data_IF_979676441092
#
_entry.id   IF_979676441092
#
_cell.length_a   1.000
_cell.length_b   1.000
_cell.length_c   1.000
_cell.angle_alpha   90.00
_cell.angle_beta   90.00
_cell.angle_gamma   90.00
#
_symmetry.space_group_name_H-M   'P 1'
#
loop_
_entity.id
_entity.type
_entity.pdbx_description
1 polymer ?
#
# COMPACT_ATOMS: atom_id res chain seq x y z
N UNK A 1 -52.05 26.21 -19.35
CA UNK A 1 -52.42 25.42 -20.32
C UNK A 1 -51.14 25.57 -21.24
N UNK A 2 -50.48 24.56 -22.06
CA UNK A 2 -50.83 22.80 -22.02
C UNK A 2 -49.40 22.44 -22.08
N UNK A 3 -48.95 21.47 -21.06
CA UNK A 3 -49.12 20.70 -20.36
C UNK A 3 -47.96 19.52 -19.79
N UNK A 4 -48.19 19.06 -18.57
CA UNK A 4 -47.44 18.25 -18.58
C UNK A 4 -47.12 16.87 -19.09
N UNK A 5 -45.87 16.43 -19.54
CA UNK A 5 -46.35 14.96 -20.20
C UNK A 5 -44.87 14.24 -19.20
N UNK A 6 -45.09 13.58 -18.68
CA UNK A 6 -43.82 12.44 -18.20
C UNK A 6 -43.59 11.67 -19.39
N UNK A 7 -42.66 11.52 -19.94
CA UNK A 7 -42.43 10.16 -20.88
C UNK A 7 -41.74 9.62 -19.76
N UNK A 8 -41.32 8.10 -19.34
CA UNK A 8 -40.61 7.04 -18.45
C UNK A 8 -39.96 6.40 -19.42
N UNK A 9 -38.64 6.78 -19.72
CA UNK A 9 -37.78 5.88 -20.47
C UNK A 9 -37.00 5.69 -18.75
N UNK A 10 -36.79 4.09 -19.08
CA UNK A 10 -35.88 3.29 -17.98
C UNK A 10 -34.39 2.97 -18.65
N UNK A 11 -33.36 2.51 -18.45
CA UNK A 11 -32.35 2.63 -18.30
C UNK A 11 -31.26 4.18 -18.81
N UNK A 12 -31.09 4.54 -17.34
CA UNK A 12 -29.85 4.90 -17.08
C UNK A 12 -29.20 4.67 -15.62
N UNK A 13 -29.14 3.40 -15.11
CA UNK A 13 -28.34 3.42 -13.98
C UNK A 13 -26.96 4.17 -13.97
N UNK A 14 -27.40 5.11 -13.14
CA UNK A 14 -26.28 6.39 -12.84
C UNK A 14 -24.97 5.64 -12.20
N UNK A 15 -24.13 4.80 -12.71
CA UNK A 15 -22.52 3.86 -12.28
C UNK A 15 -22.27 5.08 -12.06
N UNK A 16 -22.39 5.65 -10.74
CA UNK A 16 -21.21 6.31 -9.13
C UNK A 16 -20.20 5.32 -9.41
N UNK A 17 -19.37 5.60 -10.25
CA UNK A 17 -18.07 5.15 -10.23
C UNK A 17 -17.69 5.73 -8.70
N UNK A 18 -17.97 4.94 -8.41
CA UNK A 18 -17.37 5.52 -6.38
C UNK A 18 -15.77 5.44 -6.52
N UNK A 19 -15.57 6.96 -7.08
CA UNK A 19 -14.40 7.76 -6.58
C UNK A 19 -13.87 7.32 -5.52
N UNK A 20 -13.48 6.58 -4.93
CA UNK A 20 -13.08 6.80 -3.27
C UNK A 20 -12.57 8.01 -3.44
N UNK A 21 -13.20 8.81 -2.18
CA UNK A 21 -12.74 10.20 -2.05
C UNK A 21 -11.44 10.21 -1.26
N UNK A 22 -10.02 10.42 -1.95
CA UNK A 22 -9.17 11.01 -1.27
C UNK A 22 -8.80 11.39 -0.06
N UNK A 23 -8.87 10.78 1.36
CA UNK A 23 -9.13 11.60 2.59
C UNK A 23 -7.70 11.98 2.66
N UNK A 24 -8.04 13.27 2.63
CA UNK A 24 -6.85 14.45 2.08
C UNK A 24 -6.40 14.89 3.97
N UNK A 25 -6.25 13.59 4.74
CA UNK A 25 -5.46 13.50 6.03
C UNK A 25 -3.92 13.48 5.54
N UNK A 26 -2.74 13.63 6.41
CA UNK A 26 -1.54 13.67 5.21
C UNK A 26 -1.11 12.63 5.83
N UNK A 27 -1.43 11.20 4.99
CA UNK A 27 -0.95 9.72 4.38
C UNK A 27 0.21 10.41 4.32
N UNK A 28 2.04 9.90 5.39
CA UNK A 28 2.87 10.05 4.85
C UNK A 28 3.16 8.29 3.60
N UNK A 29 4.02 8.72 2.46
CA UNK A 29 3.77 7.47 1.78
C UNK A 29 5.06 6.58 2.42
N UNK A 30 4.59 5.48 2.12
CA UNK A 30 5.78 4.23 2.90
C UNK A 30 7.07 4.69 2.10
N UNK A 31 7.38 5.31 0.94
CA UNK A 31 8.55 5.56 0.26
C UNK A 31 9.16 6.71 0.85
N UNK A 32 8.31 7.91 1.10
CA UNK A 32 8.79 9.21 1.90
C UNK A 32 9.09 8.50 3.10
N UNK A 33 8.56 7.84 4.14
CA UNK A 33 8.92 7.07 5.57
C UNK A 33 10.31 6.67 5.20
N UNK A 34 10.21 5.80 4.45
CA UNK A 34 11.62 4.95 4.35
C UNK A 34 13.15 5.26 3.29
N UNK A 35 12.72 6.58 2.93
CA UNK A 35 13.72 6.96 1.68
C UNK A 35 15.19 7.44 2.43
N UNK A 36 14.96 7.63 3.53
CA UNK A 36 16.84 8.14 4.34
C UNK A 36 17.48 6.71 4.60
N UNK A 37 16.62 5.56 4.91
CA UNK A 37 16.98 4.29 4.97
C UNK A 37 17.51 3.33 3.65
N UNK A 38 16.43 3.86 2.53
CA UNK A 38 16.02 3.13 1.07
C UNK A 38 17.40 2.33 0.81
N UNK A 39 18.99 2.95 0.67
CA UNK A 39 20.23 1.81 0.50
C UNK A 39 20.10 1.08 1.19
N UNK A 40 20.03 1.09 2.29
CA UNK A 40 20.34 0.14 3.49
C UNK A 40 19.04 -1.61 3.08
N UNK A 41 17.82 -1.19 2.97
CA UNK A 41 16.86 -2.35 2.71
C UNK A 41 17.35 -2.86 1.70
N UNK A 42 17.30 -1.85 0.49
CA UNK A 42 17.82 -2.31 -0.72
C UNK A 42 18.80 -3.28 -0.97
N UNK A 43 19.94 -2.99 -0.22
CA UNK A 43 21.07 -3.79 0.14
C UNK A 43 20.77 -5.40 1.32
N UNK A 44 19.97 -5.04 2.11
CA UNK A 44 19.81 -6.01 3.10
C UNK A 44 19.11 -6.87 3.17
N UNK A 45 17.57 -6.54 2.77
CA UNK A 45 16.27 -7.22 2.47
C UNK A 45 16.22 -7.47 1.00
N UNK A 46 16.49 -6.20 -0.03
CA UNK A 46 16.32 -6.47 -1.11
C UNK A 46 17.59 -7.58 -2.40
N UNK A 47 18.72 -7.82 -1.18
CA UNK A 47 19.78 -8.34 -2.01
C UNK A 47 20.64 -7.39 -3.19
N UNK A 48 20.55 -6.01 -3.27
CA UNK A 48 21.05 -5.22 -4.15
C UNK A 48 20.11 -4.86 -5.14
N UNK A 49 19.06 -5.26 -5.26
CA UNK A 49 17.91 -5.15 -6.27
C UNK A 49 16.55 -3.78 -5.64
N UNK A 50 16.60 -3.18 -6.12
CA UNK A 50 16.78 -1.72 -6.19
C UNK A 50 14.93 -1.87 -6.66
N UNK A 51 15.04 -2.28 -8.50
CA UNK A 51 13.81 -2.17 -8.53
C UNK A 51 12.88 -3.77 -8.23
N UNK A 52 12.96 -3.90 -7.05
CA UNK A 52 12.43 -4.96 -5.93
C UNK A 52 11.74 -4.40 -4.96
N UNK A 53 12.82 -3.64 -4.35
CA UNK A 53 12.31 -2.59 -3.50
C UNK A 53 11.64 -1.86 -4.12
N UNK A 54 11.59 -0.66 -5.00
CA UNK A 54 10.66 0.42 -5.40
C UNK A 54 8.98 -0.29 -5.92
N UNK A 55 9.67 -1.52 -6.48
CA UNK A 55 8.01 -2.29 -6.56
C UNK A 55 7.36 -2.95 -5.07
N UNK A 56 8.18 -3.43 -4.40
CA UNK A 56 7.84 -4.12 -2.99
C UNK A 56 7.49 -3.09 -2.09
N UNK A 57 7.98 -1.71 -1.66
CA UNK A 57 7.36 -0.89 -0.86
C UNK A 57 6.63 -0.01 -1.48
N UNK A 58 6.41 0.27 -2.91
CA UNK A 58 4.72 0.76 -3.38
C UNK A 58 3.39 0.00 -3.17
N UNK A 59 3.87 -1.15 -3.37
CA UNK A 59 2.72 -2.08 -3.07
C UNK A 59 2.43 -2.45 -1.80
N UNK A 60 3.48 -2.44 -1.39
CA UNK A 60 3.31 -2.59 0.55
C UNK A 60 2.61 -1.36 0.67
N UNK A 61 3.06 0.02 0.79
CA UNK A 61 1.94 1.10 0.78
C UNK A 61 0.68 1.13 0.80
N UNK A 62 0.03 0.34 -0.11
CA UNK A 62 -1.05 0.03 -1.04
C UNK A 62 -1.91 0.29 0.64
N UNK A 63 -1.68 -1.02 1.09
CA UNK A 63 -2.64 -1.60 2.70
C UNK A 63 -2.72 -0.39 3.25
N UNK A 64 -3.85 -0.53 3.77
CA UNK A 64 -4.52 0.27 5.21
C UNK A 64 -4.65 -0.17 6.52
N UNK A 65 -3.69 -1.30 6.82
CA UNK A 65 -3.23 -1.79 7.97
C UNK A 65 -2.21 -3.29 7.90
N UNK A 66 -1.34 -3.24 8.93
CA UNK A 66 0.04 -4.24 8.94
C UNK A 66 -0.66 -5.61 8.68
N UNK A 67 -1.77 -6.19 9.50
CA UNK A 67 -2.49 -7.00 9.00
C UNK A 67 -2.52 -7.97 7.98
N UNK A 68 -2.58 -6.99 6.93
CA UNK A 68 -3.06 -7.20 5.29
C UNK A 68 -1.23 -7.69 4.73
N UNK A 69 -0.75 -6.16 4.94
CA UNK A 69 0.84 -5.92 4.53
C UNK A 69 1.44 -7.21 4.87
N UNK A 70 1.65 -7.73 6.33
CA UNK A 70 2.83 -8.71 6.90
C UNK A 70 2.07 -10.01 6.26
N UNK A 71 0.93 -9.88 5.29
CA UNK A 71 1.21 -11.47 4.17
C UNK A 71 1.14 -10.79 3.50
N UNK A 72 1.47 -9.67 2.53
CA UNK A 72 1.91 -9.73 1.85
C UNK A 72 3.69 -9.36 1.81
N UNK A 73 4.01 -8.65 2.94
CA UNK A 73 5.85 -9.02 2.97
C UNK A 73 6.28 -10.39 2.84
N UNK A 74 5.77 -11.07 3.25
CA UNK A 74 6.36 -12.71 3.84
C UNK A 74 5.65 -13.27 2.72
N UNK A 75 4.89 -13.38 1.50
CA UNK A 75 4.96 -13.73 0.70
C UNK A 75 5.42 -12.88 -0.85
N UNK A 76 5.61 -11.87 -0.86
CA UNK A 76 5.88 -11.35 -2.27
C UNK A 76 7.44 -10.78 -2.10
N UNK A 77 7.38 -10.30 -0.80
CA UNK A 77 8.67 -10.07 -0.61
C UNK A 77 9.92 -11.37 -0.28
N UNK A 78 9.50 -11.12 1.15
CA UNK A 78 10.90 -12.82 1.78
C UNK A 78 11.14 -13.76 1.07
N UNK A 79 9.78 -13.90 0.45
CA UNK A 79 9.92 -15.29 -0.37
C UNK A 79 10.20 -15.42 -1.35
N UNK A 80 10.21 -14.24 -2.15
CA UNK A 80 11.05 -14.40 -3.05
C UNK A 80 12.02 -13.61 -3.73
N UNK A 81 12.39 -12.89 -2.53
CA UNK A 81 14.03 -12.49 -2.30
C UNK A 81 14.79 -13.36 -1.78
N UNK A 82 14.72 -14.31 -0.79
CA UNK A 82 15.08 -15.91 0.00
C UNK A 82 15.21 -14.84 1.14
N UNK A 83 15.12 -13.73 1.88
CA UNK A 83 15.06 -13.65 3.36
C UNK A 83 15.08 -14.51 4.10
N UNK A 84 15.89 -14.97 5.10
CA UNK A 84 15.25 -15.60 6.59
C UNK A 84 14.21 -14.25 7.27
N UNK A 85 13.36 -14.82 7.76
CA UNK A 85 12.24 -14.24 8.33
C UNK A 85 12.56 -13.89 9.70
N UNK A 86 13.91 -14.59 10.15
CA UNK A 86 14.36 -14.66 11.78
C UNK A 86 15.85 -13.92 11.74
N UNK A 87 16.28 -13.37 10.71
CA UNK A 87 17.28 -12.64 10.21
C UNK A 87 17.05 -11.30 11.13
N UNK A 88 18.27 -10.70 11.46
CA UNK A 88 17.99 -9.03 12.74
C UNK A 88 17.54 -8.56 11.60
N UNK A 89 18.08 -8.38 10.06
CA UNK A 89 17.34 -7.05 9.07
C UNK A 89 16.66 -7.39 8.79
N UNK A 90 16.08 -8.95 9.03
CA UNK A 90 14.24 -9.30 8.30
C UNK A 90 13.66 -8.60 9.87
N UNK A 91 13.67 -8.72 11.00
CA UNK A 91 13.21 -8.01 12.06
C UNK A 91 13.08 -6.93 12.22
N UNK A 92 13.90 -6.22 11.91
CA UNK A 92 14.15 -4.38 12.30
C UNK A 92 13.32 -4.16 11.15
N UNK A 93 13.28 -4.16 9.35
CA UNK A 93 12.27 -4.12 8.91
C UNK A 93 10.88 -4.49 9.00
N UNK A 94 10.61 -5.37 9.63
CA UNK A 94 9.59 -5.41 10.13
C UNK A 94 8.93 -4.55 11.12
N UNK A 95 9.65 -4.13 12.68
CA UNK A 95 9.57 -3.97 13.01
C UNK A 95 9.18 -2.30 12.95
N UNK A 96 10.08 -1.69 12.00
CA UNK A 96 9.92 -0.29 10.87
C UNK A 96 8.38 -0.11 10.54
N UNK A 97 8.43 -1.19 9.62
CA UNK A 97 6.95 -1.10 8.99
C UNK A 97 5.71 -1.12 9.80
N UNK A 98 5.89 -2.01 11.26
CA UNK A 98 5.04 -1.93 11.55
C UNK A 98 4.65 -0.49 12.40
N UNK A 99 5.74 0.22 12.56
CA UNK A 99 5.61 1.63 13.62
C UNK A 99 5.14 2.50 12.24
N UNK A 100 5.32 2.24 11.24
CA UNK A 100 4.74 3.01 9.89
C UNK A 100 3.33 2.96 9.84
N UNK A 101 2.91 1.69 10.03
CA UNK A 101 0.88 1.23 9.74
C UNK A 101 0.73 1.80 11.15
N UNK A 102 0.91 1.72 12.56
CA UNK A 102 0.80 2.27 13.21
C UNK A 102 0.70 3.67 13.95
N UNK A 103 1.17 4.17 12.46
CA UNK A 103 1.56 6.01 13.06
C UNK A 103 0.40 6.46 11.47
N UNK A 104 0.57 5.75 10.47
CA UNK A 104 0.17 6.20 9.41
C UNK A 104 -1.42 5.91 8.85
N UNK A 105 -1.27 4.48 9.32
CA UNK A 105 -2.65 3.61 8.83
C UNK A 105 -3.49 2.91 10.04
N UNK A 106 -4.72 3.54 10.01
CA UNK A 106 -5.37 2.57 11.07
C UNK A 106 -6.96 2.29 10.49
#
# INVERSE_FOLDING_TARGET
>A
TINTLLVEDEDDEIFVEEEAIEDSSATMELNEYLMDSEERWVSDVFSGKQKAYDRGINELGQFDNWNEASVFLQQEIFSKQKVDMFSEEASEFIDTLQSYFKEYKS
#
